data_IF_502723763688
#
_entry.id   IF_502723763688
#
_cell.length_a   1.000
_cell.length_b   1.000
_cell.length_c   1.000
_cell.angle_alpha   90.00
_cell.angle_beta   90.00
_cell.angle_gamma   90.00
#
_symmetry.space_group_name_H-M   'P 1'
#
loop_
_entity.id
_entity.type
_entity.pdbx_description
1 polymer ?
#
# COMPACT_ATOMS: atom_id res chain seq x y z
N UNK A 1 -5.14 -13.40 21.94
CA UNK A 1 -4.94 -13.23 20.63
C UNK A 1 -4.06 -12.09 20.23
N UNK A 2 -2.69 -12.22 19.09
CA UNK A 2 -2.39 -10.98 19.05
C UNK A 2 -2.82 -10.14 17.27
N UNK A 3 -2.64 -8.65 17.95
CA UNK A 3 -3.47 -7.90 17.29
C UNK A 3 -2.85 -7.65 15.92
N UNK A 4 -3.00 -7.71 14.55
CA UNK A 4 -2.78 -6.83 13.31
C UNK A 4 -3.52 -6.06 12.67
N UNK A 5 -3.28 -5.08 12.24
CA UNK A 5 -3.59 -3.86 11.82
C UNK A 5 -3.06 -3.93 10.07
N UNK A 6 -4.12 -4.08 8.98
CA UNK A 6 -3.89 -4.62 7.60
C UNK A 6 -4.33 -3.03 7.14
N UNK A 7 -3.02 -2.21 6.47
CA UNK A 7 -3.64 -1.02 5.44
C UNK A 7 -3.36 -1.44 4.38
N UNK A 8 -4.25 -1.45 3.47
CA UNK A 8 -3.94 -1.28 1.71
C UNK A 8 -4.53 -0.16 1.07
N UNK A 9 -3.73 -0.11 0.08
CA UNK A 9 -4.51 1.05 -1.18
C UNK A 9 -5.70 1.06 -1.87
N UNK A 10 -6.32 0.04 -1.95
CA UNK A 10 -7.58 -0.43 -2.37
C UNK A 10 -8.62 -1.47 -1.34
N UNK A 11 -9.81 -1.40 -1.37
CA UNK A 11 -10.70 -2.20 -0.63
C UNK A 11 -10.46 -3.52 -1.23
N UNK A 12 -10.17 -4.75 -0.96
CA UNK A 12 -10.13 -6.10 -1.49
C UNK A 12 -11.04 -6.71 -1.30
N UNK A 13 -11.62 -5.96 -2.42
CA UNK A 13 -13.21 -6.47 -2.50
C UNK A 13 -13.59 -5.41 -3.56
N UNK A 14 -14.39 -5.98 -4.57
CA UNK A 14 -14.76 -7.52 -5.38
C UNK A 14 -13.31 -7.76 -5.58
N UNK A 15 -12.99 -9.11 -5.95
CA UNK A 15 -11.65 -9.61 -6.00
C UNK A 15 -11.41 -9.96 -7.95
N UNK A 16 -11.53 -8.00 -8.33
CA UNK A 16 -11.20 -8.36 -10.40
C UNK A 16 -9.76 -7.87 -10.22
N UNK A 17 -9.23 -7.30 -9.26
CA UNK A 17 -7.50 -7.04 -9.55
C UNK A 17 -7.02 -8.11 -8.48
N UNK A 18 -5.75 -8.28 -9.35
CA UNK A 18 -4.60 -8.70 -8.20
C UNK A 18 -4.16 -8.23 -6.69
N UNK A 19 -4.03 -6.98 -6.66
CA UNK A 19 -3.74 -6.54 -5.23
C UNK A 19 -4.62 -6.56 -4.61
N UNK A 20 -5.96 -6.60 -5.10
CA UNK A 20 -7.22 -6.86 -3.85
C UNK A 20 -7.70 -8.59 -4.09
N UNK A 21 -6.99 -9.23 -4.55
CA UNK A 21 -7.22 -10.63 -4.49
C UNK A 21 -5.86 -11.25 -3.64
N UNK A 22 -4.89 -10.87 -3.76
CA UNK A 22 -3.65 -11.30 -2.71
C UNK A 22 -4.11 -10.45 -1.65
N UNK A 23 -4.61 -9.54 -0.81
CA UNK A 23 -4.77 -8.74 0.02
C UNK A 23 -6.59 -9.65 1.03
N UNK A 24 -7.27 -9.98 0.22
CA UNK A 24 -7.94 -10.68 0.59
C UNK A 24 -7.73 -12.06 1.43
N UNK A 25 -6.40 -13.08 0.54
CA UNK A 25 -6.56 -13.76 1.16
C UNK A 25 -5.42 -13.80 2.00
N UNK A 26 -5.02 -12.92 1.98
CA UNK A 26 -3.56 -12.68 3.11
C UNK A 26 -4.45 -12.95 4.27
N UNK A 27 -5.60 -11.38 4.04
CA UNK A 27 -6.16 -11.31 5.30
C UNK A 27 -7.39 -12.62 6.19
N UNK A 28 -7.76 -13.37 4.93
CA UNK A 28 -8.34 -14.46 5.56
C UNK A 28 -7.43 -15.42 5.57
N UNK A 29 -6.04 -15.77 5.71
CA UNK A 29 -5.28 -16.58 6.36
C UNK A 29 -4.63 -16.02 7.90
N UNK A 30 -4.40 -14.59 7.70
CA UNK A 30 -3.94 -13.77 9.16
C UNK A 30 -5.21 -14.24 9.65
N UNK A 31 -6.49 -13.67 9.86
CA UNK A 31 -7.75 -14.08 10.50
C UNK A 31 -7.86 -15.42 11.39
N UNK A 32 -7.21 -16.02 10.85
CA UNK A 32 -7.09 -17.85 11.11
C UNK A 32 -6.13 -17.65 12.90
N UNK A 33 -5.30 -16.64 12.62
CA UNK A 33 -4.31 -16.73 14.08
C UNK A 33 -4.43 -15.62 14.77
N UNK A 34 -4.66 -14.67 14.13
CA UNK A 34 -4.89 -13.02 14.44
C UNK A 34 -6.32 -12.37 14.51
N UNK A 35 -6.18 -11.41 15.67
CA UNK A 35 -7.34 -10.77 15.30
C UNK A 35 -7.06 -9.51 13.85
N UNK A 36 -7.98 -9.09 13.41
CA UNK A 36 -7.36 -8.44 12.47
C UNK A 36 -8.30 -7.11 12.17
N UNK A 37 -7.70 -6.14 12.49
CA UNK A 37 -8.41 -4.46 11.80
C UNK A 37 -8.08 -4.80 10.28
N UNK A 38 -8.80 -4.18 9.42
CA UNK A 38 -8.58 -3.89 7.95
C UNK A 38 -8.81 -1.84 7.85
N UNK A 39 -7.74 -1.30 7.54
CA UNK A 39 -7.77 0.22 6.93
C UNK A 39 -7.45 -0.14 5.60
N UNK A 40 -8.83 0.42 5.09
CA UNK A 40 -8.32 0.73 3.50
C UNK A 40 -8.79 1.85 3.33
N UNK A 41 -8.05 2.29 1.68
CA UNK A 41 -8.32 3.44 1.00
C UNK A 41 -8.92 3.01 -0.35
N UNK A 42 -10.33 4.22 -0.68
CA UNK A 42 -11.25 3.63 -1.59
C UNK A 42 -10.63 4.83 -2.75
N UNK A 43 -11.02 4.47 -4.00
CA UNK A 43 -10.96 5.15 -5.44
C UNK A 43 -12.02 6.15 -5.19
N UNK A 44 -12.45 7.85 -5.43
CA UNK A 44 -12.98 8.56 -5.81
C UNK A 44 -13.99 7.96 -6.74
N UNK A 45 -13.55 6.99 -7.56
CA UNK A 45 -15.00 6.74 -8.57
C UNK A 45 -15.42 5.09 -8.05
N UNK A 46 -15.01 4.60 -6.80
CA UNK A 46 -15.43 3.48 -6.68
C UNK A 46 -16.77 4.09 -6.00
N UNK A 47 -17.64 2.73 -6.45
CA UNK A 47 -18.63 2.00 -5.82
C UNK A 47 -18.59 1.75 -4.63
N UNK A 48 -18.85 2.65 -3.36
CA UNK A 48 -18.66 2.13 -1.95
C UNK A 48 -19.55 1.18 -1.72
N UNK A 49 -18.73 -0.10 -1.40
CA UNK A 49 -20.29 -1.30 -1.38
C UNK A 49 -20.39 -1.83 0.01
N UNK A 50 -21.23 -1.82 -0.01
CA UNK A 50 -21.76 -2.25 1.77
C UNK A 50 -21.30 -3.82 1.65
N UNK A 51 -21.65 -3.98 0.75
CA UNK A 51 -21.39 -5.85 0.46
C UNK A 51 -19.67 -6.03 0.65
N UNK A 52 -18.73 -5.05 0.47
CA UNK A 52 -17.57 -5.53 0.75
C UNK A 52 -17.48 -4.98 2.09
N UNK A 53 -17.70 -4.03 3.62
CA UNK A 53 -17.57 -4.56 4.39
C UNK A 53 -18.25 -5.62 5.26
N UNK A 54 -19.57 -6.03 4.39
CA UNK A 54 -20.08 -7.12 5.10
C UNK A 54 -19.21 -8.61 5.29
N UNK A 55 -18.89 -8.84 3.84
CA UNK A 55 -17.81 -10.03 3.06
C UNK A 55 -16.28 -9.85 4.08
N UNK A 56 -15.68 -8.98 4.44
CA UNK A 56 -14.33 -8.38 4.96
C UNK A 56 -14.63 -7.97 6.52
N UNK A 57 -15.81 -7.99 7.27
CA UNK A 57 -16.24 -8.26 8.01
C UNK A 57 -16.73 -9.76 9.11
N UNK A 58 -16.41 -10.50 7.86
CA UNK A 58 -16.32 -12.44 8.26
C UNK A 58 -14.74 -12.72 8.86
N UNK A 59 -13.90 -11.93 7.85
CA UNK A 59 -12.01 -12.01 9.06
C UNK A 59 -11.41 -10.73 9.85
N UNK A 60 -12.29 -9.64 9.44
CA UNK A 60 -12.10 -8.81 9.94
C UNK A 60 -13.24 -7.99 11.38
N UNK A 61 -12.18 -8.07 12.63
CA UNK A 61 -13.33 -7.16 13.88
C UNK A 61 -13.65 -5.63 13.43
N UNK A 62 -12.88 -5.12 12.71
CA UNK A 62 -12.78 -3.69 12.10
C UNK A 62 -12.87 -3.87 10.74
N UNK A 63 -13.41 -3.14 9.96
CA UNK A 63 -13.61 -2.64 8.44
C UNK A 63 -13.63 -0.81 8.38
N UNK A 64 -12.54 -0.57 7.95
CA UNK A 64 -12.28 0.90 8.36
C UNK A 64 -12.18 1.40 6.55
N UNK A 65 -12.99 2.04 5.91
CA UNK A 65 -13.10 2.65 4.67
C UNK A 65 -12.72 4.03 4.54
N UNK A 66 -11.42 4.70 3.78
CA UNK A 66 -11.66 6.14 3.59
C UNK A 66 -11.80 6.38 2.27
N UNK A 67 -12.59 7.05 1.81
CA UNK A 67 -12.85 6.86 0.43
C UNK A 67 -11.99 8.37 0.32
N UNK A 68 -11.35 8.38 -0.81
CA UNK A 68 -10.51 9.37 -1.19
C UNK A 68 -11.23 10.70 -2.27
N UNK A 69 -10.82 11.56 -2.16
CA UNK A 69 -11.73 12.93 -2.58
C UNK A 69 -10.59 13.65 -4.13
N UNK A 70 -11.04 13.71 -5.13
CA UNK A 70 -10.64 14.25 -6.33
C UNK A 70 -9.67 15.88 -5.90
N UNK A 71 -10.31 16.64 -5.01
CA UNK A 71 -9.80 17.61 -5.34
C UNK A 71 -8.59 17.48 -3.91
N UNK A 72 -8.30 16.71 -2.94
CA UNK A 72 -7.24 16.28 -2.31
C UNK A 72 -6.23 15.51 -3.10
N UNK A 73 -6.82 14.42 -4.02
CA UNK A 73 -5.99 14.01 -4.65
C UNK A 73 -4.91 15.00 -5.75
N UNK A 74 -5.32 15.89 -6.65
CA UNK A 74 -4.51 17.17 -7.15
C UNK A 74 -4.01 17.73 -6.03
N UNK A 75 -4.56 17.84 -5.00
CA UNK A 75 -3.53 18.66 -4.18
C UNK A 75 -2.28 17.79 -3.55
N UNK A 76 -2.23 16.27 -3.43
CA UNK A 76 -1.42 15.75 -3.02
C UNK A 76 -0.47 15.12 -4.17
N UNK A 77 -1.00 15.27 -4.91
CA UNK A 77 0.24 15.36 -6.00
C UNK A 77 1.06 16.32 -6.32
N UNK A 78 0.62 17.84 -6.35
CA UNK A 78 1.00 18.49 -6.88
C UNK A 78 2.18 18.55 -5.36
N UNK A 79 1.72 18.66 -3.93
CA UNK A 79 2.67 18.67 -3.10
C UNK A 79 3.60 17.26 -3.06
N UNK A 80 3.48 16.13 -3.32
CA UNK A 80 4.35 15.04 -3.63
C UNK A 80 5.49 16.08 -4.72
N UNK A 81 4.93 16.44 -5.54
CA UNK A 81 5.97 16.79 -6.76
C UNK A 81 7.15 17.72 -6.14
N UNK A 82 6.59 18.54 -5.51
CA UNK A 82 7.20 19.78 -5.00
C UNK A 82 8.33 18.64 -4.05
N UNK A 83 7.93 17.88 -3.13
CA UNK A 83 8.39 16.72 -1.94
C UNK A 83 9.52 15.98 -2.41
N UNK A 84 9.61 15.88 -4.01
CA UNK A 84 10.52 14.65 -4.71
C UNK A 84 9.76 13.78 -4.60
N UNK A 85 8.31 13.16 -3.91
CA UNK A 85 7.78 12.01 -4.03
C UNK A 85 7.42 11.51 -4.83
N UNK A 86 7.17 9.80 -5.22
CA UNK A 86 6.29 9.76 -6.50
C UNK A 86 4.91 10.08 -6.61
N UNK A 87 4.55 10.32 -7.72
CA UNK A 87 3.12 11.04 -8.17
C UNK A 87 2.19 9.87 -7.25
N UNK A 88 3.04 8.30 -7.57
CA UNK A 88 1.19 7.63 -6.91
C UNK A 88 1.25 8.04 -5.26
N UNK A 89 2.08 8.01 -4.59
CA UNK A 89 2.23 7.52 -3.56
C UNK A 89 1.19 9.34 -3.14
N UNK A 90 1.32 10.78 -3.50
CA UNK A 90 0.84 11.78 -3.63
C UNK A 90 -0.98 11.48 -3.70
N UNK A 91 -1.47 10.55 -5.18
CA UNK A 91 -2.57 9.96 -5.68
C UNK A 91 -3.08 9.22 -4.28
N UNK A 92 -2.66 8.72 -3.60
CA UNK A 92 -2.93 7.48 -2.50
C UNK A 92 -2.96 8.38 -0.84
N UNK A 93 -2.27 9.09 -0.99
CA UNK A 93 -2.36 9.87 0.59
C UNK A 93 -3.37 10.76 0.69
N UNK A 94 -3.74 10.95 2.20
CA UNK A 94 -5.42 11.60 2.27
C UNK A 94 -4.99 11.98 3.82
N UNK A 95 -4.67 13.41 4.16
CA UNK A 95 -4.86 13.59 5.50
C UNK A 95 -5.78 13.28 6.56
N UNK A 96 -7.12 13.32 5.94
CA UNK A 96 -8.26 12.56 6.62
C UNK A 96 -8.08 11.44 6.98
N UNK A 97 -7.45 10.56 6.15
CA UNK A 97 -7.21 9.17 5.96
C UNK A 97 -6.19 8.68 6.85
N UNK A 98 -4.90 9.71 7.21
CA UNK A 98 -4.04 9.58 7.97
C UNK A 98 -5.03 10.10 9.50
N UNK A 99 -5.29 10.84 10.17
CA UNK A 99 -6.16 11.28 11.26
C UNK A 99 -6.76 9.70 11.34
N UNK A 100 -7.81 9.18 10.89
CA UNK A 100 -8.69 7.95 11.06
C UNK A 100 -7.96 6.66 11.63
N UNK A 101 -6.53 6.71 10.57
CA UNK A 101 -5.51 5.57 11.00
C UNK A 101 -4.77 5.93 11.96
N UNK A 102 -4.43 7.14 12.74
CA UNK A 102 -4.19 7.78 14.01
C UNK A 102 -4.69 7.12 14.99
N UNK A 103 -6.41 7.48 14.72
CA UNK A 103 -7.39 6.88 15.71
C UNK A 103 -7.63 5.28 15.76
N UNK A 104 -7.62 4.99 14.73
CA UNK A 104 -7.67 3.19 14.91
C UNK A 104 -6.75 2.61 15.39
N UNK A 105 -5.34 3.16 15.26
CA UNK A 105 -4.23 2.40 15.84
C UNK A 105 -4.09 2.72 17.67
N UNK A 106 -4.73 4.16 17.87
CA UNK A 106 -4.85 4.53 19.30
C UNK A 106 -5.85 3.56 20.21
N UNK A 107 -7.09 3.16 19.20
CA UNK A 107 -8.15 2.51 20.06
C UNK A 107 -7.69 0.96 20.02
N UNK A 108 -7.43 0.12 18.45
CA UNK A 108 -7.16 -1.32 18.41
C UNK A 108 -5.92 -1.32 19.30
N UNK A 109 -4.94 -0.62 18.88
CA UNK A 109 -3.99 -0.97 19.79
C UNK A 109 -3.21 -2.53 19.02
N UNK A 110 -2.81 -2.45 17.52
CA UNK A 110 -1.80 -3.33 17.34
C UNK A 110 -0.33 -3.39 17.79
N UNK A 111 -0.32 -5.11 17.66
CA UNK A 111 1.18 -6.03 17.96
C UNK A 111 1.51 -5.40 17.00
N UNK A 112 1.16 -5.82 15.56
CA UNK A 112 1.90 -5.60 14.97
C UNK A 112 0.83 -4.61 13.16
N UNK A 113 1.93 -3.79 12.32
CA UNK A 113 0.77 -3.15 11.26
C UNK A 113 1.62 -3.91 9.93
N UNK A 114 0.79 -4.18 9.05
CA UNK A 114 0.99 -4.79 7.30
C UNK A 114 0.49 -4.23 6.64
N UNK A 115 1.69 -3.80 5.88
CA UNK A 115 1.27 -2.34 4.95
C UNK A 115 1.25 -3.32 3.50
N UNK A 116 0.61 -3.07 2.71
CA UNK A 116 0.35 -3.40 0.98
C UNK A 116 0.71 -2.73 0.41
N UNK A 117 1.86 -2.60 -0.36
CA UNK A 117 2.33 -1.67 -1.29
C UNK A 117 3.12 -0.58 -0.69
N UNK A 118 4.19 0.17 -1.48
CA UNK A 118 4.90 1.47 -0.82
C UNK A 118 4.22 2.22 -0.90
N UNK A 119 2.79 2.62 -1.30
CA UNK A 119 2.14 3.43 -1.95
C UNK A 119 1.28 3.78 -0.33
N UNK A 120 1.30 2.54 1.06
CA UNK A 120 0.82 2.89 1.91
C UNK A 120 1.89 3.42 3.43
N UNK A 121 3.31 3.10 2.96
CA UNK A 121 4.44 3.53 3.63
C UNK A 121 3.96 4.85 3.90
N UNK A 122 3.99 5.88 3.70
CA UNK A 122 3.51 7.44 4.56
C UNK A 122 2.88 7.36 5.40
N UNK A 123 2.05 6.81 5.49
CA UNK A 123 0.86 6.56 6.47
C UNK A 123 1.58 5.75 8.01
N UNK A 124 2.67 5.76 8.16
CA UNK A 124 3.27 4.81 9.01
C UNK A 124 4.51 5.02 9.43
N UNK A 125 5.20 5.87 8.70
CA UNK A 125 6.32 6.55 8.83
C UNK A 125 7.01 6.80 9.98
N UNK A 126 5.92 7.80 10.42
CA UNK A 126 6.13 8.73 11.90
C UNK A 126 6.01 7.24 13.42
N UNK A 127 5.44 5.90 12.79
CA UNK A 127 5.25 4.85 13.58
C UNK A 127 6.71 4.56 14.16
N UNK A 128 6.90 3.99 15.45
CA UNK A 128 8.22 3.56 15.64
C UNK A 128 8.59 2.26 17.06
N UNK A 129 7.09 2.45 17.34
CA UNK A 129 6.56 1.47 18.48
C UNK A 129 6.16 0.10 18.17
N UNK A 130 5.52 -0.09 17.08
CA UNK A 130 5.20 -1.05 16.10
C UNK A 130 5.53 -1.89 15.34
N UNK A 131 6.01 -2.80 15.53
CA UNK A 131 6.80 -3.84 14.06
C UNK A 131 5.96 -3.48 13.24
N UNK A 132 6.09 -3.35 12.22
CA UNK A 132 6.20 -2.92 10.25
C UNK A 132 6.16 -4.26 9.32
N UNK A 133 5.48 -4.55 8.61
CA UNK A 133 5.88 -5.58 7.50
C UNK A 133 5.54 -4.48 6.36
N UNK A 134 6.08 -4.46 5.33
CA UNK A 134 6.32 -4.02 3.86
C UNK A 134 5.57 -5.13 3.19
N UNK A 135 4.66 -5.59 1.77
CA UNK A 135 4.10 -6.08 0.94
C UNK A 135 4.47 -5.31 -0.54
N UNK A 136 5.45 -5.62 -0.39
CA UNK A 136 5.99 -4.68 -2.10
C UNK A 136 4.78 -5.49 -2.85
N UNK A 137 4.46 -6.68 -3.15
CA UNK A 137 3.72 -6.97 -3.99
C UNK A 137 4.67 -7.69 -4.89
N UNK A 138 4.39 -6.40 -6.32
CA UNK A 138 5.58 -6.64 -7.13
C UNK A 138 6.34 -4.71 -7.30
N UNK A 139 7.37 -4.93 -8.16
CA UNK A 139 8.14 -3.62 -8.12
C UNK A 139 7.24 -2.73 -9.14
N UNK A 140 6.62 -1.60 -8.46
CA UNK A 140 5.98 -0.92 -8.93
C UNK A 140 6.69 0.20 -9.88
N UNK A 141 7.79 0.32 -10.28
CA UNK A 141 8.75 0.97 -10.62
C UNK A 141 8.89 0.34 -12.06
N UNK A 142 8.85 -1.01 -12.11
CA UNK A 142 9.07 -1.42 -13.33
C UNK A 142 7.85 -1.72 -14.06
N UNK A 143 6.40 -1.53 -13.46
CA UNK A 143 5.27 -1.08 -14.14
C UNK A 143 5.28 -0.36 -14.82
N UNK A 144 6.01 1.29 -14.50
CA UNK A 144 6.09 2.52 -14.73
C UNK A 144 6.91 2.07 -16.33
N UNK A 145 8.03 1.56 -15.71
CA UNK A 145 9.05 1.35 -17.06
C UNK A 145 8.56 0.73 -18.27
N UNK A 146 7.53 -0.60 -18.22
CA UNK A 146 6.64 -1.06 -19.17
C UNK A 146 6.09 -0.01 -19.82
N UNK A 147 5.86 0.99 -19.54
CA UNK A 147 4.56 2.03 -19.93
C UNK A 147 5.46 3.34 -20.51
N UNK A 148 6.71 3.20 -20.34
CA UNK A 148 7.26 4.60 -21.22
C UNK A 148 7.58 4.69 -22.85
N UNK A 149 7.81 3.32 -23.13
CA UNK A 149 8.17 2.96 -24.67
C UNK A 149 6.76 3.28 -25.12
N UNK A 150 5.32 3.26 -25.03
CA UNK A 150 3.90 3.55 -25.62
C UNK A 150 3.95 4.69 -25.16
N UNK A 151 4.42 5.82 -24.63
CA UNK A 151 4.00 7.24 -23.91
C UNK A 151 4.24 8.12 -25.09
N UNK A 152 3.66 8.73 -25.25
CA UNK A 152 3.77 10.11 -26.25
C UNK A 152 4.89 11.09 -24.98
N UNK A 153 5.35 11.80 -25.90
CA UNK A 153 6.32 12.36 -25.69
C UNK A 153 6.64 13.25 -24.35
N UNK A 154 5.13 14.05 -24.28
CA UNK A 154 4.77 14.70 -22.68
C UNK A 154 5.14 13.45 -21.58
N UNK A 155 3.86 12.58 -21.80
CA UNK A 155 3.81 11.65 -20.64
C UNK A 155 4.92 11.03 -20.66
N UNK A 156 6.18 10.45 -21.56
CA UNK A 156 7.31 9.96 -21.50
C UNK A 156 8.04 10.86 -20.25
N UNK A 157 7.97 12.51 -20.21
CA UNK A 157 9.02 12.92 -18.99
C UNK A 157 8.25 12.92 -18.07
N UNK A 158 7.24 12.33 -17.98
CA UNK A 158 6.57 12.62 -16.48
C UNK A 158 6.58 10.98 -15.90
N UNK A 159 6.77 10.36 -16.79
CA UNK A 159 6.80 8.42 -16.69
C UNK A 159 8.52 8.40 -16.71
N UNK A 160 9.64 9.05 -16.50
CA UNK A 160 10.63 9.31 -16.64
C UNK A 160 10.81 9.46 -15.22
N UNK A 161 10.52 10.71 -14.93
CA UNK A 161 10.67 11.10 -13.54
C UNK A 161 9.60 10.29 -12.57
N UNK A 162 9.08 9.45 -12.29
CA UNK A 162 8.03 9.06 -11.90
C UNK A 162 8.80 7.33 -11.40
N UNK A 163 9.50 7.12 -12.95
CA UNK A 163 10.10 6.11 -12.45
C UNK A 163 11.18 6.15 -11.47
N UNK A 164 12.01 7.09 -11.98
CA UNK A 164 13.41 7.56 -10.76
C UNK A 164 13.20 7.65 -9.67
N UNK A 165 12.14 8.20 -9.24
CA UNK A 165 11.24 8.90 -7.72
C UNK A 165 10.81 7.73 -7.24
N UNK A 166 9.90 6.54 -7.94
CA UNK A 166 9.40 5.38 -7.42
C UNK A 166 10.69 4.17 -6.80
N UNK A 167 11.53 4.30 -8.18
CA UNK A 167 13.14 2.99 -7.81
C UNK A 167 13.37 3.54 -6.51
N UNK A 168 13.97 5.13 -6.26
CA UNK A 168 14.46 5.81 -4.84
C UNK A 168 13.70 5.42 -3.72
N UNK A 169 12.43 5.54 -3.87
CA UNK A 169 11.36 5.41 -2.70
C UNK A 169 10.98 4.05 -2.66
N UNK A 170 10.65 2.80 -3.70
CA UNK A 170 11.19 1.87 -2.94
C UNK A 170 12.54 1.10 -2.41
N UNK A 171 13.45 2.02 -2.23
CA UNK A 171 14.93 1.36 -1.79
C UNK A 171 14.90 2.20 -0.44
N UNK A 172 14.16 3.04 -0.52
CA UNK A 172 14.29 4.03 0.83
C UNK A 172 13.28 3.47 1.53
N UNK A 173 11.85 3.21 1.20
CA UNK A 173 10.92 2.67 2.52
C UNK A 173 11.54 0.97 2.87
N UNK A 174 12.23 -0.19 2.29
CA UNK A 174 13.50 -1.28 2.73
C UNK A 174 13.35 -0.70 4.11
N UNK A 175 13.96 0.46 4.47
CA UNK A 175 14.74 0.33 5.66
C UNK A 175 13.56 1.36 6.94
N UNK A 176 12.38 1.07 6.55
CA UNK A 176 11.72 1.64 7.55
C UNK A 176 10.71 0.66 7.97
N UNK A 177 10.63 -0.77 7.82
CA UNK A 177 10.06 -1.57 8.10
C UNK A 177 10.84 -2.98 8.68
N UNK A 178 10.42 -3.53 9.67
CA UNK A 178 11.22 -4.72 10.15
C UNK A 178 11.30 -6.00 9.53
N UNK A 179 9.86 -6.53 8.79
CA UNK A 179 9.83 -6.95 7.70
C UNK A 179 9.49 -6.71 6.21
N UNK A 180 9.97 -7.55 5.31
CA UNK A 180 9.44 -6.99 3.67
C UNK A 180 9.29 -8.25 2.67
N UNK A 181 8.13 -8.25 2.12
CA UNK A 181 7.89 -9.23 1.07
C UNK A 181 7.39 -8.99 -0.09
N UNK A 182 7.90 -9.67 -1.10
CA UNK A 182 7.18 -9.51 -2.57
C UNK A 182 6.89 -10.90 -3.35
N UNK A 183 6.37 -10.84 -4.82
CA UNK A 183 5.80 -12.30 -4.50
C UNK A 183 6.33 -12.84 -5.77
N UNK A 184 8.08 -12.60 -6.48
CA UNK A 184 8.77 -13.11 -7.27
C UNK A 184 10.28 -12.51 -7.21
N UNK A 185 10.86 -13.76 -7.24
CA UNK A 185 12.37 -13.29 -7.52
C UNK A 185 12.53 -12.54 -8.58
N UNK A 186 12.03 -12.53 -9.64
CA UNK A 186 11.99 -11.58 -10.39
C UNK A 186 11.52 -9.98 -10.17
N UNK A 187 10.70 -10.03 -9.38
CA UNK A 187 10.01 -8.63 -8.76
C UNK A 187 11.25 -8.08 -7.63
N UNK A 188 11.53 -8.99 -6.84
CA UNK A 188 12.61 -8.32 -5.42
C UNK A 188 14.24 -8.15 -6.89
N UNK A 189 14.60 -8.41 -8.00
CA UNK A 189 15.76 -8.07 -8.26
C UNK A 189 14.89 -6.67 -8.91
N UNK A 190 14.24 -5.99 -9.01
CA UNK A 190 14.28 -4.45 -9.15
C UNK A 190 13.87 -3.21 -8.44
N UNK A 191 14.28 -4.18 -7.14
CA UNK A 191 14.48 -3.68 -5.48
C UNK A 191 15.98 -2.81 -5.79
N UNK A 192 15.78 -1.78 -5.78
CA UNK A 192 17.41 -0.91 -6.22
C UNK A 192 17.69 -0.77 -4.81
N UNK A 193 18.22 -1.84 -3.65
CA UNK A 193 18.04 -1.46 -2.65
C UNK A 193 19.61 -2.83 -2.35
N UNK A 194 20.85 -2.61 -1.23
CA UNK A 194 22.06 -3.23 -1.28
C UNK A 194 21.42 -4.94 -0.65
N UNK A 195 20.53 -4.58 0.16
CA UNK A 195 19.59 -5.56 1.14
C UNK A 195 18.60 -5.94 0.39
N UNK A 196 18.24 -6.17 -0.41
CA UNK A 196 17.16 -6.71 -0.97
C UNK A 196 16.93 -8.14 -1.14
N UNK A 197 18.25 -8.66 -1.40
CA UNK A 197 17.78 -10.37 -0.75
C UNK A 197 17.54 -10.82 0.21
N UNK A 198 16.98 -9.84 1.54
CA UNK A 198 16.53 -9.99 2.55
C UNK A 198 14.71 -9.87 2.69
N UNK A 199 14.43 -9.40 1.38
CA UNK A 199 13.13 -9.41 0.94
C UNK A 199 12.54 -10.90 0.58
N UNK A 200 11.99 -10.90 1.39
CA UNK A 200 11.42 -12.94 1.91
C UNK A 200 10.04 -13.12 0.24
N UNK A 201 10.55 -14.10 -0.62
CA UNK A 201 9.34 -14.64 -1.31
C UNK A 201 8.09 -14.53 -1.05
N UNK A 202 6.72 -13.96 -1.00
CA UNK A 202 5.89 -14.71 -0.95
C UNK A 202 4.81 -14.82 -2.19
N UNK A 203 4.91 -15.82 -2.53
CA UNK A 203 4.08 -16.15 -4.49
C UNK A 203 2.65 -16.16 -3.40
N UNK A 204 1.70 -15.46 -5.11
CA UNK A 204 0.34 -15.67 -4.93
C UNK A 204 0.22 -17.22 -5.01
N UNK A 205 -0.83 -17.70 -4.38
CA UNK A 205 -0.81 -19.06 -4.44
C UNK A 205 -1.87 -19.39 -5.57
#
# INVERSE_FOLDING_TARGET
MKKILVIVSRVPYPLEKGDKLRAFNQIKVLSTKYEVALFALDDPSARSSTKAVEVLGEFCCNVDIVKLNWLGIYFNIFKAFFKGLPLQVGYFYSSKAQKKLKERIASFKPDHIYCQLVRTAEYVKDIEHIPLTLDYMDALSKGIERRIPKATFFLKAILELELKRLRAYEAEVFNRFASTTIISEQDRGHIEHKDANAIRIVPNG
#
